data_IF_306027511890
#
_entry.id   IF_306027511890
#
_cell.length_a   1.000
_cell.length_b   1.000
_cell.length_c   1.000
_cell.angle_alpha   90.00
_cell.angle_beta   90.00
_cell.angle_gamma   90.00
#
_symmetry.space_group_name_H-M   'P 1'
#
loop_
_entity.id
_entity.type
_entity.pdbx_description
1 polymer ?
#
# COMPACT_ATOMS: atom_id res chain seq x y z
N UNK A 1 -9.38 -10.12 9.85
CA UNK A 1 -7.73 -10.17 10.85
C UNK A 1 -7.93 -11.64 11.93
N UNK A 2 -8.93 -11.93 12.76
CA UNK A 2 -8.48 -13.05 13.47
C UNK A 2 -8.75 -14.46 12.43
N UNK A 3 -9.53 -14.38 11.76
CA UNK A 3 -9.61 -15.86 10.80
C UNK A 3 -8.36 -16.12 9.79
N UNK A 4 -8.24 -14.42 9.06
CA UNK A 4 -6.79 -14.69 8.34
C UNK A 4 -5.49 -14.89 9.08
N UNK A 5 -5.58 -14.89 10.46
CA UNK A 5 -4.29 -14.90 11.52
C UNK A 5 -4.32 -16.65 12.06
N UNK A 6 -5.27 -17.22 12.16
CA UNK A 6 -6.18 -18.13 12.33
C UNK A 6 -5.76 -19.47 11.59
N UNK A 7 -5.74 -19.06 10.01
CA UNK A 7 -5.80 -19.96 8.46
C UNK A 7 -4.08 -19.90 8.61
N UNK A 8 -2.96 -19.33 9.20
CA UNK A 8 -1.82 -19.04 8.79
C UNK A 8 -0.92 -19.14 9.80
N UNK A 9 -1.67 -19.80 11.38
CA UNK A 9 -1.40 -20.01 12.76
C UNK A 9 0.13 -18.97 12.82
N UNK A 10 -0.56 -17.81 12.60
CA UNK A 10 0.01 -16.31 13.18
C UNK A 10 -0.68 -16.04 14.32
N UNK A 11 0.48 -16.06 14.88
CA UNK A 11 -0.67 -15.14 16.85
C UNK A 11 -0.45 -13.46 16.44
N UNK A 12 -1.98 -13.02 16.61
CA UNK A 12 -1.86 -11.26 16.40
C UNK A 12 -1.04 -10.36 17.01
N UNK A 13 -0.88 -10.77 18.49
CA UNK A 13 0.15 -10.32 19.05
C UNK A 13 1.19 -9.95 19.07
N UNK A 14 1.91 -10.92 18.70
CA UNK A 14 3.22 -10.91 17.86
C UNK A 14 3.54 -10.48 16.66
N UNK A 15 2.48 -10.60 15.96
CA UNK A 15 2.49 -10.02 14.55
C UNK A 15 2.48 -8.47 14.60
N UNK A 16 1.35 -7.77 15.64
CA UNK A 16 1.60 -6.61 15.91
C UNK A 16 3.24 -5.70 16.68
N UNK A 17 3.32 -6.55 17.74
CA UNK A 17 4.22 -6.44 17.95
C UNK A 17 5.81 -5.91 17.14
N UNK A 18 6.10 -6.91 16.32
CA UNK A 18 6.90 -7.14 15.56
C UNK A 18 6.60 -6.18 14.19
N UNK A 19 5.36 -5.47 13.86
CA UNK A 19 5.59 -4.71 13.15
C UNK A 19 5.53 -3.42 13.62
N UNK A 20 5.20 -3.08 15.00
CA UNK A 20 5.18 -1.96 15.62
C UNK A 20 6.69 -1.39 15.97
N UNK A 21 7.60 -2.71 16.02
CA UNK A 21 9.29 -2.62 16.76
C UNK A 21 9.51 -1.66 15.11
N UNK A 22 8.94 -2.09 14.17
CA UNK A 22 9.88 -1.98 12.57
C UNK A 22 9.85 -0.77 12.33
N UNK A 23 8.44 -0.25 12.69
CA UNK A 23 7.68 1.49 12.31
C UNK A 23 8.25 1.77 13.11
N UNK A 24 8.38 2.11 14.93
CA UNK A 24 8.61 2.46 15.54
C UNK A 24 10.68 2.85 14.99
N UNK A 25 11.67 2.00 15.15
CA UNK A 25 12.82 2.01 14.31
C UNK A 25 12.88 2.84 13.19
N UNK A 26 11.96 3.26 12.23
CA UNK A 26 11.87 4.11 10.98
C UNK A 26 11.12 5.57 11.62
N UNK A 27 11.13 5.34 12.93
CA UNK A 27 10.13 7.00 13.25
C UNK A 27 8.83 7.01 12.82
N UNK A 28 7.83 6.14 12.48
CA UNK A 28 7.19 5.95 11.79
C UNK A 28 5.59 5.84 12.90
N UNK A 29 4.60 6.60 12.43
CA UNK A 29 3.61 6.08 13.39
C UNK A 29 2.86 4.42 12.67
N UNK A 30 2.61 3.83 13.64
CA UNK A 30 1.77 2.55 13.62
C UNK A 30 0.08 2.63 14.62
N UNK A 31 -0.70 2.43 14.06
CA UNK A 31 -1.92 2.47 15.15
C UNK A 31 -2.21 0.72 14.61
N UNK A 32 -3.35 0.40 16.04
CA UNK A 32 -3.65 -0.87 16.24
C UNK A 32 -5.17 -1.39 15.19
N UNK A 33 -4.70 -2.29 14.30
CA UNK A 33 -6.22 -2.51 13.63
C UNK A 33 -6.46 -3.48 14.52
N UNK A 34 -7.76 -3.78 14.13
CA UNK A 34 -8.71 -5.31 14.40
C UNK A 34 -9.33 -5.85 13.09
N UNK A 35 -9.56 -5.04 12.13
CA UNK A 35 -9.96 -6.03 10.32
C UNK A 35 -8.71 -5.44 9.82
N UNK A 36 -9.20 -6.23 8.61
CA UNK A 36 -8.52 -6.07 7.16
C UNK A 36 -9.94 -5.33 6.50
N UNK A 37 -9.79 -4.40 5.59
CA UNK A 37 -10.61 -3.72 4.91
C UNK A 37 -10.44 -4.13 3.33
N UNK A 38 -11.26 -4.56 2.82
CA UNK A 38 -10.99 -4.09 0.84
C UNK A 38 -10.46 -2.78 0.82
N UNK A 39 -9.24 -3.03 0.51
CA UNK A 39 -8.66 -1.87 -0.34
C UNK A 39 -8.91 -1.42 -1.85
N UNK A 40 -9.65 -2.14 -2.27
CA UNK A 40 -10.21 -2.05 -3.48
C UNK A 40 -10.18 -0.78 -4.35
N UNK A 41 -11.55 0.01 -3.66
CA UNK A 41 -11.44 1.43 -4.24
C UNK A 41 -10.99 2.81 -3.77
N UNK A 42 -9.88 2.28 -2.60
CA UNK A 42 -8.58 3.38 -2.71
C UNK A 42 -7.93 3.18 -3.54
N UNK A 43 -7.47 1.54 -4.02
CA UNK A 43 -6.89 1.59 -4.87
C UNK A 43 -7.36 2.70 -6.16
N UNK A 44 -8.57 1.97 -6.62
CA UNK A 44 -9.06 2.92 -7.69
C UNK A 44 -8.79 4.68 -7.62
N UNK A 45 -8.94 5.07 -6.93
CA UNK A 45 -9.03 6.21 -5.88
C UNK A 45 -7.23 6.63 -6.18
N UNK A 46 -6.27 5.74 -5.80
CA UNK A 46 -4.88 6.33 -6.31
C UNK A 46 -5.18 6.49 -7.60
N UNK A 47 -5.38 5.42 -8.75
CA UNK A 47 -4.92 5.46 -9.65
C UNK A 47 -5.55 6.66 -10.37
N UNK A 48 -6.96 7.33 -9.88
CA UNK A 48 -7.26 8.51 -10.12
C UNK A 48 -6.69 9.61 -9.52
N UNK A 49 -6.28 9.25 -8.20
CA UNK A 49 -5.15 10.81 -7.79
C UNK A 49 -3.76 11.04 -8.78
N UNK A 50 -3.60 9.58 -8.95
CA UNK A 50 -2.28 9.94 -10.32
C UNK A 50 -2.29 11.19 -11.37
N UNK A 51 -3.82 11.04 -11.67
CA UNK A 51 -4.27 12.23 -12.95
C UNK A 51 -4.39 13.79 -12.32
N UNK A 52 -4.56 13.52 -11.18
CA UNK A 52 -4.93 14.88 -10.31
C UNK A 52 -3.44 15.98 -10.10
N UNK A 53 -3.33 17.30 -10.06
CA UNK A 53 -3.04 18.05 -9.49
C UNK A 53 -2.73 18.02 -8.07
N UNK A 54 -1.67 17.31 -7.74
CA UNK A 54 -1.17 17.36 -6.14
C UNK A 54 -1.91 16.01 -5.98
N UNK A 55 -2.20 15.04 -6.55
CA UNK A 55 -2.56 13.51 -6.14
C UNK A 55 -1.92 12.94 -5.38
N UNK A 56 -0.71 13.14 -5.86
CA UNK A 56 0.06 12.13 -5.03
C UNK A 56 0.09 11.90 -3.62
N UNK A 57 -0.41 13.31 -3.12
CA UNK A 57 -0.46 13.07 -1.54
C UNK A 57 -1.99 12.26 -0.58
N UNK A 58 -2.86 11.62 -1.50
CA UNK A 58 -3.65 10.49 -1.37
C UNK A 58 -3.32 9.39 -1.11
N UNK A 59 -1.85 8.99 -1.64
CA UNK A 59 -1.64 7.40 -1.36
C UNK A 59 -1.05 7.50 -0.01
N UNK A 60 -0.07 8.74 0.45
CA UNK A 60 0.11 8.99 2.15
C UNK A 60 -0.77 8.37 2.77
N UNK A 61 -1.91 9.60 2.69
CA UNK A 61 -3.09 9.71 3.62
C UNK A 61 -4.16 8.50 3.68
N UNK A 62 -4.15 7.29 2.54
CA UNK A 62 -4.44 6.55 2.42
C UNK A 62 -3.92 5.41 3.21
N UNK A 63 -2.77 5.30 3.40
CA UNK A 63 -1.95 4.54 4.08
C UNK A 63 -2.12 5.05 5.73
N UNK A 64 -1.81 6.74 6.28
CA UNK A 64 -2.43 7.08 7.59
C UNK A 64 -3.47 6.44 8.30
N UNK A 65 -4.57 6.59 7.23
CA UNK A 65 -5.87 6.35 7.35
C UNK A 65 -6.14 5.35 7.54
N UNK A 66 -5.34 3.83 7.06
CA UNK A 66 -5.56 2.52 7.39
C UNK A 66 -4.80 2.37 8.39
N UNK A 67 -3.48 2.49 8.37
CA UNK A 67 -2.38 1.68 9.32
C UNK A 67 -2.17 2.70 10.34
N UNK A 68 -2.73 3.61 10.76
CA UNK A 68 -2.05 4.83 11.90
C UNK A 68 -4.09 4.76 12.38
N UNK A 69 -4.69 5.45 12.04
CA UNK A 69 -6.16 5.47 11.91
C UNK A 69 -7.27 4.61 12.19
N UNK A 70 -6.87 3.38 11.78
CA UNK A 70 -7.57 2.14 11.53
C UNK A 70 -8.84 2.34 10.86
N UNK A 71 -8.75 3.15 10.23
CA UNK A 71 -10.13 3.85 9.57
C UNK A 71 -10.49 2.27 8.27
N UNK A 72 -11.94 2.24 8.03
CA UNK A 72 -12.65 1.19 6.90
C UNK A 72 -12.25 1.88 5.49
N UNK A 73 -10.99 2.02 5.01
CA UNK A 73 -10.99 1.99 3.62
C UNK A 73 -11.63 1.48 2.50
N UNK A 74 -12.42 0.42 2.73
CA UNK A 74 -13.20 -0.07 1.77
C UNK A 74 -14.86 0.79 2.37
N UNK A 75 -15.00 2.11 2.65
CA UNK A 75 -16.26 2.67 3.18
C UNK A 75 -15.97 3.49 2.40
N UNK A 76 -16.97 3.77 1.59
CA UNK A 76 -17.25 4.95 0.58
C UNK A 76 -17.04 6.90 1.09
N UNK A 77 -17.56 6.66 2.06
CA UNK A 77 -17.56 7.96 3.18
C UNK A 77 -16.18 8.27 3.72
N UNK A 78 -15.40 7.01 4.15
CA UNK A 78 -14.37 7.37 4.32
C UNK A 78 -13.24 7.92 3.51
N UNK A 79 -13.08 7.34 2.45
CA UNK A 79 -12.72 7.53 1.19
C UNK A 79 -12.63 9.04 0.80
N UNK A 80 -14.31 9.50 0.80
CA UNK A 80 -14.41 10.79 0.78
C UNK A 80 -14.23 11.86 1.84
N UNK A 81 -13.95 11.76 2.86
CA UNK A 81 -13.24 12.06 3.88
C UNK A 81 -11.59 12.71 3.54
N UNK A 82 -10.97 11.12 3.74
CA UNK A 82 -9.61 11.42 3.23
C UNK A 82 -9.08 12.15 1.84
N UNK A 83 -10.18 11.89 0.92
CA UNK A 83 -10.32 13.06 -0.18
C UNK A 83 -9.90 14.55 -0.19
N UNK A 84 -11.08 14.93 0.66
CA UNK A 84 -11.31 16.32 1.18
C UNK A 84 -9.74 16.61 1.78
N UNK A 85 -9.62 15.37 2.61
CA UNK A 85 -8.41 15.95 3.58
C UNK A 85 -7.07 16.25 2.75
N UNK A 86 -6.79 16.14 1.77
CA UNK A 86 -5.79 16.32 0.62
C UNK A 86 -5.89 17.52 -0.22
N UNK A 87 -6.91 17.47 -0.39
CA UNK A 87 -7.79 19.03 -0.83
C UNK A 87 -8.27 18.53 -2.38
N UNK A 88 -8.44 17.35 -2.56
CA UNK A 88 -9.02 16.44 -4.19
C UNK A 88 -10.51 17.02 -4.09
N UNK A 89 -11.25 16.93 -5.01
CA UNK A 89 -12.30 17.35 -5.88
C UNK A 89 -13.26 16.22 -5.52
N UNK A 90 -14.13 16.29 -4.28
CA UNK A 90 -14.70 14.96 -3.55
C UNK A 90 -16.06 14.98 -4.53
N UNK A 91 -16.78 15.54 -5.23
CA UNK A 91 -17.52 15.02 -5.94
C UNK A 91 -17.17 14.09 -7.33
N UNK A 92 -16.26 14.63 -7.67
CA UNK A 92 -15.65 13.52 -9.04
C UNK A 92 -14.85 12.62 -8.80
N UNK A 93 -14.21 12.26 -7.44
CA UNK A 93 -13.93 11.06 -6.47
C UNK A 93 -14.85 10.24 -6.20
N UNK A 94 -16.06 10.85 -5.87
CA UNK A 94 -17.54 10.36 -5.49
C UNK A 94 -18.13 9.15 -6.67
N UNK A 95 -17.78 9.97 -8.08
CA UNK A 95 -17.93 9.90 -9.15
C UNK A 95 -17.13 8.36 -9.74
N UNK A 96 -15.85 8.52 -9.23
CA UNK A 96 -14.72 7.40 -10.09
C UNK A 96 -15.38 6.34 -9.43
N UNK A 97 -15.43 6.53 -7.82
CA UNK A 97 -16.10 4.93 -7.07
C UNK A 97 -17.28 4.87 -7.57
N UNK A 98 -18.23 5.59 -8.04
CA UNK A 98 -19.77 5.07 -8.29
C UNK A 98 -19.57 4.27 -9.62
N UNK A 99 -19.05 4.72 -10.59
CA UNK A 99 -18.86 4.38 -11.56
C UNK A 99 -17.84 3.33 -11.79
N UNK A 100 -16.83 2.63 -10.78
CA UNK A 100 -15.58 2.42 -10.84
C UNK A 100 -15.06 2.65 -12.61
N UNK A 101 -14.43 3.83 -12.32
CA UNK A 101 -13.53 4.52 -13.70
C UNK A 101 -12.31 3.80 -13.95
N UNK A 102 -11.77 3.78 -12.79
CA UNK A 102 -10.14 2.97 -12.58
C UNK A 102 -10.18 1.51 -12.72
N UNK A 103 -11.50 1.07 -12.25
CA UNK A 103 -11.35 -0.68 -12.14
C UNK A 103 -10.03 -1.61 -12.98
N UNK A 104 -10.23 -1.46 -14.22
CA UNK A 104 -9.86 -2.25 -15.35
C UNK A 104 -8.03 -1.57 -15.10
N UNK A 105 -7.81 -0.70 -14.70
CA UNK A 105 -6.04 0.22 -14.77
C UNK A 105 -5.84 -0.62 -13.37
N UNK A 106 -6.72 -0.84 -12.02
CA UNK A 106 -5.91 -1.49 -11.39
C UNK A 106 -5.87 -2.97 -11.16
N UNK A 107 -6.97 -3.66 -12.41
CA UNK A 107 -6.95 -4.89 -12.80
C UNK A 107 -5.64 -5.49 -13.59
N UNK A 108 -5.27 -4.22 -14.43
CA UNK A 108 -4.01 -4.26 -15.05
C UNK A 108 -2.94 -4.81 -14.38
N UNK A 109 -2.91 -3.62 -13.31
CA UNK A 109 -1.36 -3.66 -12.39
C UNK A 109 -1.29 -5.57 -11.56
N UNK A 110 -2.53 -5.35 -11.01
CA UNK A 110 -2.84 -6.91 -10.64
C UNK A 110 -2.29 -7.89 -11.43
N UNK A 111 -3.12 -8.11 -12.59
CA UNK A 111 -2.34 -8.82 -14.05
C UNK A 111 -0.70 -9.07 -13.95
N UNK A 112 -0.03 -7.75 -14.12
CA UNK A 112 1.46 -7.74 -14.10
C UNK A 112 2.07 -7.96 -12.65
N UNK A 113 1.78 -7.90 -12.12
CA UNK A 113 2.24 -8.83 -10.53
C UNK A 113 1.82 -9.67 -10.84
N UNK A 114 0.69 -10.43 -11.04
CA UNK A 114 1.19 -12.02 -11.21
C UNK A 114 1.71 -12.45 -12.14
N UNK A 115 2.09 -11.45 -13.20
CA UNK A 115 3.35 -12.31 -14.22
C UNK A 115 4.21 -12.08 -13.56
N UNK A 116 4.50 -11.24 -12.84
CA UNK A 116 6.23 -10.91 -12.13
C UNK A 116 6.25 -12.15 -10.83
N UNK A 117 5.24 -12.69 -10.55
CA UNK A 117 5.14 -13.86 -9.48
C UNK A 117 5.01 -13.18 -8.04
N UNK A 118 4.57 -12.24 -7.74
CA UNK A 118 4.45 -11.06 -7.15
C UNK A 118 3.18 -11.85 -5.84
N UNK A 119 3.65 -12.57 -4.85
CA UNK A 119 3.00 -13.72 -3.61
C UNK A 119 3.16 -12.55 -2.73
N UNK A 120 3.15 -11.86 -2.25
CA UNK A 120 3.14 -10.52 -0.82
C UNK A 120 4.07 -9.11 -1.43
N UNK A 121 3.68 -8.52 -0.29
CA UNK A 121 4.10 -7.14 -0.43
C UNK A 121 4.93 -6.88 0.98
N UNK A 122 5.68 -5.90 0.80
CA UNK A 122 6.42 -5.17 -0.29
C UNK A 122 6.87 -6.29 -0.88
N UNK A 123 7.10 -6.45 -2.18
CA UNK A 123 8.43 -6.58 -3.11
C UNK A 123 9.30 -5.76 -4.20
N UNK A 124 10.28 -5.77 -4.05
CA UNK A 124 11.39 -5.65 -4.86
C UNK A 124 11.87 -6.17 -6.06
N UNK A 125 11.78 -5.96 -7.21
CA UNK A 125 12.15 -6.46 -8.33
C UNK A 125 13.07 -5.45 -9.07
N UNK A 126 14.19 -6.07 -9.39
CA UNK A 126 15.02 -5.22 -10.23
C UNK A 126 15.72 -5.88 -11.51
N UNK A 127 15.86 -5.94 -12.47
CA UNK A 127 16.33 -6.92 -13.45
C UNK A 127 15.32 -8.33 -13.61
N UNK A 128 15.86 -9.61 -13.26
CA UNK A 128 15.19 -10.66 -13.28
C UNK A 128 15.26 -11.54 -11.54
N UNK A 129 15.88 -10.03 -10.94
CA UNK A 129 15.95 -10.78 -9.36
C UNK A 129 14.82 -10.23 -8.84
N UNK A 130 14.18 -10.69 -7.88
CA UNK A 130 13.45 -10.00 -6.63
C UNK A 130 13.47 -10.22 -5.20
N UNK A 131 13.02 -9.96 -4.42
CA UNK A 131 13.00 -10.24 -2.91
C UNK A 131 11.61 -9.97 -2.33
N UNK A 132 11.17 -10.48 -1.60
CA UNK A 132 9.70 -10.20 -1.08
C UNK A 132 10.21 -9.95 0.56
N UNK A 133 9.19 -9.05 1.17
CA UNK A 133 9.09 -8.44 2.69
C UNK A 133 10.20 -7.23 2.93
N UNK A 134 9.84 -6.72 3.61
CA UNK A 134 10.79 -5.60 3.89
C UNK A 134 12.12 -6.30 4.50
N UNK A 135 12.88 -5.81 3.70
CA UNK A 135 14.17 -5.66 3.46
C UNK A 135 14.86 -5.08 4.20
N UNK A 136 16.39 -5.16 4.99
CA UNK A 136 17.43 -4.62 5.07
C UNK A 136 17.82 -3.60 4.15
N UNK A 137 18.33 -2.54 4.21
CA UNK A 137 19.08 -1.78 3.03
C UNK A 137 20.10 -2.56 2.41
N UNK A 138 21.29 -3.33 3.00
CA UNK A 138 22.43 -4.21 2.42
C UNK A 138 21.75 -5.37 1.16
N UNK A 139 20.73 -5.79 1.95
CA UNK A 139 19.46 -7.07 0.93
C UNK A 139 19.32 -6.08 -0.62
N UNK A 140 18.57 -5.02 -0.46
CA UNK A 140 17.55 -3.98 -1.64
C UNK A 140 19.43 -3.76 -1.94
N UNK A 141 20.73 -2.76 -1.84
CA UNK A 141 21.53 -2.73 -2.66
C UNK A 141 22.26 -4.00 -3.10
N UNK A 142 22.23 -4.80 -2.61
CA UNK A 142 22.82 -6.45 -3.61
C UNK A 142 21.90 -6.28 -4.57
N UNK A 143 20.34 -6.51 -4.49
CA UNK A 143 19.67 -6.86 -5.24
C UNK A 143 20.01 -5.69 -7.13
N UNK A 144 19.77 -4.32 -6.39
CA UNK A 144 19.52 -3.25 -7.75
C UNK A 144 21.54 -3.63 -8.14
N UNK A 145 22.46 -3.96 -7.39
CA UNK A 145 23.89 -4.01 -7.97
C UNK A 145 23.61 -5.84 -9.17
N UNK A 146 23.34 -6.55 -8.63
CA UNK A 146 22.86 -7.74 -9.11
C UNK A 146 22.13 -7.51 -10.63
N UNK A 147 21.56 -6.25 -10.51
CA UNK A 147 20.58 -5.76 -12.10
C UNK A 147 21.39 -4.88 -12.61
N UNK A 148 22.97 -4.48 -12.13
CA UNK A 148 23.67 -4.09 -13.07
C UNK A 148 23.64 -2.36 -12.41
N UNK A 149 23.32 -2.39 -11.67
CA UNK A 149 23.82 -0.68 -11.33
C UNK A 149 24.96 -1.14 -10.40
N UNK A 150 25.45 0.74 -10.83
CA UNK A 150 26.11 1.16 -9.86
C UNK A 150 26.14 2.35 -9.09
N UNK A 151 26.78 2.12 -7.96
CA UNK A 151 27.02 3.60 -6.97
C UNK A 151 27.14 4.97 -7.70
N UNK A 152 26.09 6.34 -7.83
CA UNK A 152 26.67 7.36 -7.50
C UNK A 152 27.74 7.62 -7.01
N UNK A 153 28.63 8.13 -7.71
CA UNK A 153 29.61 8.70 -6.83
C UNK A 153 29.10 9.76 -5.79
N UNK A 154 29.56 9.98 -4.99
CA UNK A 154 29.09 11.35 -3.59
C UNK A 154 30.10 12.21 -4.13
#
# INVERSE_FOLDING_TARGET
>A
MAEFYKSRNIDPEAAYARMKALMDAEGLPYGRRTHSYNSRLAQELGKWADTQPGGDKLHDALYRAYFVDARNIGDVDVLMDVVQSVGLPVDEARAVVSERCFKDAVDTDWQKSAQYGVTGVPTFVAGRHGVVGAQPYETLEKLVQQAGAVRRGG
#
